data_IF_467619511584
#
_entry.id   IF_467619511584
#
_cell.length_a   1.000
_cell.length_b   1.000
_cell.length_c   1.000
_cell.angle_alpha   90.00
_cell.angle_beta   90.00
_cell.angle_gamma   90.00
#
_symmetry.space_group_name_H-M   'P 1'
#
loop_
_entity.id
_entity.type
_entity.pdbx_description
1 polymer ?
#
# COMPACT_ATOMS: atom_id res chain seq x y z
N UNK A 1 42.45 -2.99 14.67
CA UNK A 1 41.49 -2.58 16.21
C UNK A 1 40.20 -1.91 14.67
N UNK A 2 39.18 -2.33 14.05
CA UNK A 2 38.12 -1.82 13.94
C UNK A 2 37.24 -0.95 14.65
N UNK A 3 37.40 0.01 14.96
CA UNK A 3 36.25 1.17 15.30
C UNK A 3 34.64 0.70 14.89
N UNK A 4 34.14 0.01 15.38
CA UNK A 4 32.62 -0.44 15.28
C UNK A 4 32.60 1.33 16.08
N UNK A 5 31.87 2.40 15.34
CA UNK A 5 30.90 3.55 15.85
C UNK A 5 29.55 3.08 16.00
N UNK A 6 29.57 2.80 17.35
CA UNK A 6 28.01 2.76 17.86
C UNK A 6 27.16 4.26 17.41
N UNK A 7 26.04 4.47 16.71
CA UNK A 7 25.54 5.76 16.09
C UNK A 7 25.40 6.29 17.22
N UNK A 8 25.80 7.23 17.77
CA UNK A 8 24.89 8.11 18.81
C UNK A 8 23.74 8.34 18.74
N UNK A 9 23.63 8.01 20.25
CA UNK A 9 21.93 7.97 20.74
C UNK A 9 20.81 8.72 19.99
N UNK A 10 21.21 10.27 19.59
CA UNK A 10 21.05 11.25 19.09
C UNK A 10 20.39 10.50 17.21
N UNK A 11 21.02 9.43 17.19
CA UNK A 11 20.62 9.27 15.99
C UNK A 11 19.88 8.20 15.43
N UNK A 12 19.53 7.71 16.41
CA UNK A 12 18.76 6.30 16.49
C UNK A 12 17.19 6.34 17.49
N UNK A 13 16.67 6.18 16.69
CA UNK A 13 15.04 6.37 17.56
C UNK A 13 14.70 4.76 17.66
N UNK A 14 13.71 4.54 19.26
CA UNK A 14 13.51 3.09 19.27
C UNK A 14 11.65 3.23 19.48
N UNK A 15 11.26 2.59 18.20
CA UNK A 15 9.56 2.53 18.04
C UNK A 15 8.88 0.99 18.53
N UNK A 16 8.05 0.65 19.64
CA UNK A 16 7.73 0.15 20.45
C UNK A 16 6.11 0.12 20.01
N UNK A 17 5.60 1.48 19.25
CA UNK A 17 4.40 1.29 18.83
C UNK A 17 3.99 1.69 17.42
N UNK A 18 3.15 1.30 16.54
CA UNK A 18 3.11 2.18 15.26
C UNK A 18 1.86 2.19 14.90
N UNK A 19 0.71 3.22 14.83
CA UNK A 19 -0.66 3.99 14.34
C UNK A 19 -0.69 4.10 13.11
N UNK A 20 -1.67 3.60 12.40
CA UNK A 20 -1.68 4.09 11.43
C UNK A 20 -3.41 4.26 11.46
N UNK A 21 -3.35 5.84 10.98
CA UNK A 21 -4.70 6.32 10.36
C UNK A 21 -5.22 6.42 9.23
N UNK A 22 -6.49 6.03 8.82
CA UNK A 22 -6.91 6.17 7.81
C UNK A 22 -8.23 6.42 8.10
N UNK A 23 -9.27 6.26 7.01
CA UNK A 23 -10.69 7.49 6.65
C UNK A 23 -11.49 7.32 7.44
N UNK A 24 -11.42 5.90 8.25
CA UNK A 24 -12.09 5.25 9.10
C UNK A 24 -11.87 4.59 9.45
N UNK A 25 -10.86 3.81 9.69
CA UNK A 25 -10.06 3.08 10.15
C UNK A 25 -8.87 3.43 11.21
N UNK A 26 -8.61 2.97 12.51
CA UNK A 26 -7.07 3.20 12.82
C UNK A 26 -6.33 1.72 13.23
N UNK A 27 -5.81 1.51 13.10
CA UNK A 27 -4.47 0.29 13.61
C UNK A 27 -3.61 0.76 14.44
N UNK A 28 -3.33 -0.04 15.17
CA UNK A 28 -2.38 0.14 16.25
C UNK A 28 -1.42 -0.76 16.96
N UNK A 29 0.20 -0.90 16.02
CA UNK A 29 0.98 -2.01 16.01
C UNK A 29 2.13 -1.92 17.52
N UNK A 30 1.62 -2.80 18.06
CA UNK A 30 2.41 -3.33 19.48
C UNK A 30 3.29 -4.43 19.85
N UNK A 31 4.94 -3.72 19.12
CA UNK A 31 5.76 -4.73 18.48
C UNK A 31 6.58 -4.94 20.33
N UNK A 32 6.66 -6.59 20.45
CA UNK A 32 7.10 -7.19 21.23
C UNK A 32 8.47 -6.95 21.97
N UNK A 33 9.36 -6.09 20.73
CA UNK A 33 10.87 -5.92 21.06
C UNK A 33 10.70 -4.59 20.41
N UNK A 34 11.44 -3.45 20.56
CA UNK A 34 11.41 -1.97 20.16
C UNK A 34 11.85 -2.25 18.55
N UNK A 35 11.67 -1.56 17.58
CA UNK A 35 11.59 -1.48 16.73
C UNK A 35 13.48 -0.43 16.47
N UNK A 36 14.35 -0.66 16.21
CA UNK A 36 15.87 0.51 16.06
C UNK A 36 15.46 0.86 14.49
N UNK A 37 15.20 2.60 14.31
CA UNK A 37 15.25 3.23 13.06
C UNK A 37 16.20 4.41 13.39
N UNK A 38 16.98 4.80 12.01
CA UNK A 38 17.66 5.86 12.05
C UNK A 38 16.95 7.26 12.23
N UNK A 39 17.01 8.32 12.59
CA UNK A 39 16.31 9.10 12.44
C UNK A 39 16.40 9.78 10.93
N UNK A 40 15.08 10.10 10.30
CA UNK A 40 14.89 11.38 9.56
C UNK A 40 15.83 12.12 9.36
N UNK A 41 16.81 12.66 8.07
CA UNK A 41 17.93 13.31 8.02
C UNK A 41 19.56 12.46 7.77
N UNK A 42 19.29 11.31 8.79
CA UNK A 42 20.57 10.53 8.88
C UNK A 42 20.78 9.43 7.94
N UNK A 43 22.20 9.52 7.48
CA UNK A 43 22.59 8.29 6.84
C UNK A 43 23.48 7.50 7.64
N UNK A 44 23.52 6.18 7.58
CA UNK A 44 24.07 5.17 8.21
C UNK A 44 25.42 5.12 7.29
N UNK A 45 26.50 5.26 7.60
CA UNK A 45 27.75 5.10 7.17
C UNK A 45 27.82 4.31 6.36
N UNK A 46 28.78 4.05 5.49
CA UNK A 46 28.96 2.44 4.37
C UNK A 46 29.45 0.91 5.42
N UNK A 47 29.88 1.76 6.52
CA UNK A 47 30.46 0.80 7.63
C UNK A 47 29.80 -0.32 8.21
N UNK A 48 28.19 -0.04 8.29
CA UNK A 48 27.48 -0.93 8.30
C UNK A 48 26.15 -1.66 7.37
N UNK A 49 26.61 -1.51 6.36
CA UNK A 49 26.29 -2.52 5.10
C UNK A 49 26.87 -3.45 4.64
N UNK A 50 28.07 -3.65 5.31
CA UNK A 50 29.26 -4.48 4.74
C UNK A 50 29.16 -6.09 5.81
N UNK A 51 27.70 -6.39 5.68
CA UNK A 51 27.64 -8.03 6.57
C UNK A 51 26.81 -9.13 5.72
N UNK A 52 27.58 -9.49 4.38
CA UNK A 52 26.75 -10.38 3.63
C UNK A 52 27.49 -10.32 1.76
N UNK A 53 28.17 -10.04 1.84
CA UNK A 53 29.32 -11.26 0.83
C UNK A 53 29.99 -11.75 1.09
N UNK A 54 29.52 -13.66 1.14
CA UNK A 54 30.24 -14.52 0.72
C UNK A 54 29.94 -15.89 0.56
N UNK A 55 30.83 -15.77 -0.15
CA UNK A 55 30.06 -16.64 -1.47
C UNK A 55 30.50 -18.21 -1.04
N UNK A 56 29.06 -19.06 -1.47
CA UNK A 56 28.90 -20.14 -0.94
C UNK A 56 27.48 -20.39 -1.70
N UNK A 57 28.08 -21.42 -2.91
CA UNK A 57 26.88 -22.20 -3.50
C UNK A 57 25.37 -21.84 -4.20
N UNK A 58 25.04 -22.66 -5.34
CA UNK A 58 24.43 -21.90 -6.38
C UNK A 58 22.80 -22.20 -5.83
N UNK A 59 22.65 -23.54 -4.99
CA UNK A 59 21.32 -23.73 -4.25
C UNK A 59 21.06 -22.75 -2.81
N UNK A 60 22.18 -22.18 -2.70
CA UNK A 60 21.30 -20.80 -1.63
C UNK A 60 20.92 -19.81 -1.77
N UNK A 61 21.61 -19.69 -2.85
CA UNK A 61 21.12 -17.97 -4.35
C UNK A 61 19.53 -18.65 -4.25
N UNK A 62 18.70 -19.27 -4.65
CA UNK A 62 17.49 -19.95 -5.10
C UNK A 62 16.75 -19.61 -3.66
N UNK A 63 16.70 -19.77 -2.70
CA UNK A 63 16.25 -19.90 -1.50
C UNK A 63 16.51 -18.24 -1.49
N UNK A 64 17.54 -17.49 -0.95
CA UNK A 64 17.46 -16.41 -0.99
C UNK A 64 16.82 -15.62 -1.67
N UNK A 65 16.74 -15.39 -3.08
CA UNK A 65 15.68 -15.07 -3.81
C UNK A 65 14.68 -15.04 -3.83
N UNK A 66 14.10 -16.88 -3.19
CA UNK A 66 13.08 -16.53 -3.14
C UNK A 66 11.97 -15.97 -2.25
N UNK A 67 12.91 -15.70 -0.53
CA UNK A 67 12.75 -15.43 0.77
C UNK A 67 12.46 -13.68 0.28
N UNK A 68 13.46 -13.25 -0.83
CA UNK A 68 13.39 -11.58 -1.21
C UNK A 68 11.94 -11.30 -1.79
N UNK A 69 11.91 -12.30 -2.73
CA UNK A 69 10.53 -12.35 -3.62
C UNK A 69 9.13 -12.24 -2.73
N UNK A 70 9.08 -12.77 -1.82
CA UNK A 70 8.08 -12.84 -1.08
C UNK A 70 7.72 -11.86 0.37
N UNK A 71 8.59 -11.48 0.78
CA UNK A 71 8.65 -10.30 1.17
C UNK A 71 8.30 -9.28 0.48
N UNK A 72 8.78 -9.15 -1.00
CA UNK A 72 8.56 -7.44 -1.93
C UNK A 72 7.08 -7.90 -1.75
N UNK A 73 6.54 -8.99 -2.33
CA UNK A 73 5.47 -9.25 -2.59
C UNK A 73 4.33 -8.93 -1.59
N UNK A 74 4.67 -9.28 -0.06
CA UNK A 74 4.25 -8.76 0.86
C UNK A 74 3.98 -7.67 0.98
N UNK A 75 5.07 -6.90 0.93
CA UNK A 75 5.06 -5.23 1.02
C UNK A 75 4.64 -4.42 0.01
N UNK A 76 4.43 -4.95 -1.12
CA UNK A 76 3.55 -4.68 -1.93
C UNK A 76 2.31 -4.80 -2.18
N UNK A 77 1.64 -5.83 -1.16
CA UNK A 77 0.35 -6.49 -0.96
C UNK A 77 0.49 -5.06 0.34
N UNK A 78 0.79 -5.05 1.23
CA UNK A 78 0.34 -4.44 2.24
C UNK A 78 0.37 -2.92 1.85
N UNK A 79 0.85 -2.21 0.71
CA UNK A 79 0.82 -1.09 0.44
C UNK A 79 -0.02 -1.05 -0.21
N UNK A 80 -0.75 -2.02 -1.25
CA UNK A 80 -2.25 -1.64 -1.94
C UNK A 80 -3.37 -1.38 -1.15
N UNK A 81 -3.04 -2.30 -0.17
CA UNK A 81 -4.57 -2.27 0.63
C UNK A 81 -4.56 -1.24 1.52
N UNK A 82 -3.54 -0.74 1.88
CA UNK A 82 -3.10 0.97 3.00
C UNK A 82 -3.93 1.84 1.77
N UNK A 83 -3.28 1.91 0.51
CA UNK A 83 -3.85 3.19 -1.02
C UNK A 83 -5.18 2.69 -1.09
N UNK A 84 -5.49 1.61 -1.25
CA UNK A 84 -7.21 1.20 -1.27
C UNK A 84 -7.92 1.89 -0.33
N UNK A 85 -7.83 1.24 0.92
CA UNK A 85 -8.79 1.51 2.37
C UNK A 85 -8.25 3.46 2.35
N UNK A 86 -7.08 3.86 2.74
CA UNK A 86 -7.35 5.40 2.77
C UNK A 86 -7.89 6.08 1.46
N UNK A 87 -8.31 5.53 0.14
CA UNK A 87 -8.82 6.31 -0.87
C UNK A 87 -10.09 5.26 -1.37
N UNK A 88 -10.77 5.05 -0.12
CA UNK A 88 -11.82 3.80 -0.10
C UNK A 88 -13.36 4.86 -0.86
N UNK A 89 -13.27 6.01 -0.32
CA UNK A 89 -14.43 6.69 -0.72
C UNK A 89 -14.45 7.31 -2.67
N UNK A 90 -13.48 7.39 -2.97
CA UNK A 90 -13.33 7.83 -4.32
C UNK A 90 -12.93 7.13 -5.35
N UNK A 91 -13.15 5.46 -4.48
CA UNK A 91 -13.45 4.11 -6.14
C UNK A 91 -14.96 4.12 -6.01
N UNK A 92 -15.31 4.44 -7.68
CA UNK A 92 -16.65 4.06 -8.33
C UNK A 92 -16.19 2.91 -9.07
N UNK A 93 -15.09 2.38 -9.57
CA UNK A 93 -15.33 1.54 -10.49
C UNK A 93 -14.34 0.91 -10.32
N UNK A 94 -14.19 -0.38 -10.76
CA UNK A 94 -13.00 -1.58 -10.77
C UNK A 94 -13.12 -1.91 -12.26
N UNK A 95 -11.86 -1.54 -13.31
CA UNK A 95 -11.80 -1.87 -14.56
C UNK A 95 -10.47 -2.16 -14.94
N UNK A 96 -11.13 -3.30 -15.58
CA UNK A 96 -9.94 -3.83 -16.33
C UNK A 96 -9.32 -3.58 -17.97
N UNK A 97 -8.25 -3.54 -18.10
CA UNK A 97 -7.66 -2.83 -19.23
C UNK A 97 -7.07 -4.34 -20.18
N UNK A 98 -7.26 -4.48 -21.41
CA UNK A 98 -6.68 -5.51 -22.49
C UNK A 98 -6.13 -4.96 -23.13
N UNK A 99 -5.20 -5.66 -23.76
CA UNK A 99 -4.69 -5.35 -24.82
C UNK A 99 -5.19 -6.57 -26.29
N UNK A 100 -5.77 -5.78 -27.38
CA UNK A 100 -6.10 -6.85 -28.22
C UNK A 100 -4.86 -7.93 -28.68
N UNK A 101 -3.76 -7.28 -29.03
CA UNK A 101 -2.28 -8.30 -29.33
C UNK A 101 -2.27 -9.08 -27.99
N UNK A 102 -1.30 -10.09 -28.38
CA UNK A 102 -0.57 -10.47 -27.48
C UNK A 102 0.64 -9.68 -26.76
N UNK A 103 0.27 -8.48 -26.17
CA UNK A 103 1.53 -7.70 -25.76
C UNK A 103 1.94 -8.69 -24.61
N UNK A 104 3.18 -9.07 -24.30
CA UNK A 104 3.91 -9.98 -22.87
C UNK A 104 4.80 -8.45 -22.69
N UNK A 105 5.47 -7.74 -23.56
CA UNK A 105 6.13 -6.74 -23.20
C UNK A 105 6.19 -5.97 -22.13
N UNK A 106 6.68 -5.61 -21.20
CA UNK A 106 6.00 -4.82 -19.73
C UNK A 106 6.38 -3.33 -19.92
N UNK A 107 7.44 -2.97 -20.52
CA UNK A 107 7.81 -2.25 -20.81
C UNK A 107 6.86 -1.41 -21.73
N UNK A 108 6.86 -1.34 -22.67
CA UNK A 108 5.95 -1.32 -23.83
C UNK A 108 4.22 -0.98 -23.57
N UNK A 109 3.96 -1.94 -22.96
CA UNK A 109 2.55 -2.12 -22.31
C UNK A 109 2.67 -0.69 -21.37
N UNK A 110 3.45 -0.50 -20.43
CA UNK A 110 3.69 0.62 -19.40
C UNK A 110 3.87 1.80 -19.83
N UNK A 111 4.53 1.83 -21.39
CA UNK A 111 4.42 2.98 -22.07
C UNK A 111 2.98 3.22 -22.58
N UNK A 112 2.34 2.31 -23.22
CA UNK A 112 0.92 2.52 -23.62
C UNK A 112 0.06 2.48 -22.31
N UNK A 113 0.03 2.13 -21.21
CA UNK A 113 -0.71 2.77 -19.64
C UNK A 113 -0.09 4.14 -19.16
N UNK A 114 1.23 4.50 -19.60
CA UNK A 114 1.63 5.81 -18.86
C UNK A 114 0.67 7.10 -19.99
N UNK A 115 0.56 6.33 -21.37
CA UNK A 115 -0.05 7.44 -22.32
C UNK A 115 -1.31 7.78 -22.09
N UNK A 116 -1.90 6.93 -21.94
CA UNK A 116 -3.41 6.74 -21.65
C UNK A 116 -3.62 7.57 -20.39
N UNK A 117 -2.89 7.25 -19.40
CA UNK A 117 -3.54 8.00 -17.66
C UNK A 117 -2.66 9.38 -18.17
N UNK A 118 -2.12 9.60 -18.95
CA UNK A 118 -1.40 11.39 -19.32
C UNK A 118 -2.78 12.33 -20.44
N UNK A 119 -3.19 11.04 -21.00
CA UNK A 119 -4.18 11.63 -21.58
C UNK A 119 -5.81 11.92 -20.68
N UNK A 120 -5.46 11.00 -19.74
CA UNK A 120 -6.75 11.36 -18.92
C UNK A 120 -6.80 11.95 -18.02
N UNK A 121 -5.71 12.54 -17.60
CA UNK A 121 -5.49 13.29 -16.29
C UNK A 121 -5.69 14.57 -17.47
N UNK A 122 -5.46 15.21 -18.31
CA UNK A 122 -5.66 16.18 -19.01
C UNK A 122 -6.94 16.63 -19.04
N UNK A 123 -8.24 15.76 -19.67
CA UNK A 123 -9.57 15.90 -19.55
C UNK A 123 -10.10 15.73 -17.95
N UNK A 124 -9.39 15.10 -17.02
CA UNK A 124 -9.95 14.77 -15.98
C UNK A 124 -8.97 15.16 -14.71
N UNK A 125 -8.36 15.96 -14.52
CA UNK A 125 -7.46 16.34 -13.39
C UNK A 125 -7.14 15.72 -11.98
N UNK A 126 -8.74 15.33 -11.87
CA UNK A 126 -8.90 14.47 -10.29
C UNK A 126 -8.69 13.14 -10.43
N UNK A 127 -8.21 12.87 -11.89
CA UNK A 127 -8.13 11.04 -12.25
C UNK A 127 -7.16 10.50 -10.98
N UNK A 128 -7.97 9.53 -10.75
CA UNK A 128 -7.19 8.98 -9.80
C UNK A 128 -7.50 7.17 -9.96
N UNK A 129 -6.44 6.99 -9.48
CA UNK A 129 -6.21 5.02 -10.20
C UNK A 129 -5.40 4.69 -9.13
N UNK A 130 -5.43 3.11 -9.04
CA UNK A 130 -4.55 2.01 -7.91
C UNK A 130 -4.74 1.31 -8.62
N UNK A 131 -3.77 0.38 -9.40
CA UNK A 131 -3.85 -0.85 -10.03
C UNK A 131 -2.79 -1.88 -10.13
N UNK A 132 -2.90 -2.71 -10.27
CA UNK A 132 -2.03 -3.82 -10.48
C UNK A 132 -1.69 -4.38 -12.60
N UNK A 133 -0.28 -4.85 -12.13
CA UNK A 133 -0.06 -5.70 -13.39
C UNK A 133 -0.60 -7.19 -13.07
N UNK A 134 -1.57 -8.06 -14.14
CA UNK A 134 -1.42 -9.64 -14.31
C UNK A 134 -1.22 -9.61 -15.91
N UNK A 135 -0.36 -10.66 -15.74
CA UNK A 135 -0.24 -11.73 -17.12
C UNK A 135 -1.64 -12.87 -17.29
N UNK A 136 -2.37 -12.71 -18.42
CA UNK A 136 -3.09 -13.44 -18.73
C UNK A 136 -2.09 -15.22 -19.01
N UNK A 137 -3.50 -16.27 -19.20
CA UNK A 137 -2.98 -17.62 -19.70
C UNK A 137 -1.90 -17.73 -20.81
N UNK A 138 -2.00 -16.62 -21.97
CA UNK A 138 -1.62 -16.75 -22.85
C UNK A 138 -0.32 -15.71 -22.75
N UNK A 139 -0.05 -15.32 -21.67
CA UNK A 139 1.15 -14.41 -21.40
C UNK A 139 1.47 -12.54 -21.42
N UNK A 140 -0.15 -12.27 -22.04
CA UNK A 140 -0.05 -11.01 -22.23
C UNK A 140 -1.01 -10.06 -21.01
N UNK A 141 -0.16 -8.76 -20.94
CA UNK A 141 -0.30 -7.93 -20.09
C UNK A 141 -1.93 -7.21 -20.03
N UNK A 142 -2.20 -7.61 -18.53
CA UNK A 142 -3.68 -6.90 -18.04
C UNK A 142 -3.19 -6.20 -17.29
N UNK A 143 -3.91 -4.80 -16.86
CA UNK A 143 -3.78 -3.48 -15.80
C UNK A 143 -5.51 -4.00 -15.19
N UNK A 144 -5.77 -4.06 -13.61
CA UNK A 144 -6.56 -4.24 -13.25
C UNK A 144 -6.46 -3.12 -11.92
N UNK A 145 -7.65 -2.31 -12.38
CA UNK A 145 -7.84 -0.77 -11.33
C UNK A 145 -8.78 -0.84 -10.56
N UNK A 146 -8.47 -0.13 -9.68
CA UNK A 146 -9.32 0.65 -9.12
C UNK A 146 -9.27 2.45 -9.12
N UNK A 147 -10.42 2.82 -9.68
CA UNK A 147 -10.62 4.57 -10.17
C UNK A 147 -11.73 4.70 -9.83
N UNK A 148 -11.54 6.32 -9.85
CA UNK A 148 -12.67 7.25 -9.55
C UNK A 148 -13.75 7.35 -10.98
N UNK A 149 -13.47 6.97 -11.94
CA UNK A 149 -14.55 6.76 -13.40
C UNK A 149 -15.84 6.69 -12.85
N UNK A 150 -16.70 7.22 -12.82
CA UNK A 150 -17.89 6.67 -13.35
C UNK A 150 -18.03 5.75 -14.43
N UNK A 151 -19.06 4.83 -13.79
CA UNK A 151 -19.37 4.16 -14.98
C UNK A 151 -20.40 4.36 -15.85
N UNK A 152 -20.73 4.46 -17.34
CA UNK A 152 -21.31 5.03 -17.84
C UNK A 152 -21.78 6.88 -17.81
N UNK A 153 -20.62 7.61 -17.81
CA UNK A 153 -20.22 8.50 -18.01
C UNK A 153 -19.85 8.70 -19.27
N UNK A 154 -19.25 9.44 -19.80
CA UNK A 154 -18.49 10.06 -20.92
C UNK A 154 -17.00 10.02 -21.13
N UNK A 155 -16.52 9.47 -19.89
CA UNK A 155 -15.10 8.74 -20.09
C UNK A 155 -15.07 7.37 -19.50
N UNK A 156 -16.29 6.66 -19.51
CA UNK A 156 -16.43 4.89 -19.07
C UNK A 156 -17.88 4.71 -19.72
N UNK A 157 -17.89 4.80 -21.06
CA UNK A 157 -19.07 4.49 -21.65
C UNK A 157 -19.57 3.27 -21.51
N UNK A 158 -21.04 2.69 -21.14
CA UNK A 158 -20.89 1.12 -21.24
C UNK A 158 -21.07 1.14 -23.03
N UNK A 159 -20.80 -0.45 -23.34
CA UNK A 159 -20.77 -1.01 -25.29
C UNK A 159 -22.15 -1.06 -25.02
N UNK A 160 -23.14 -0.59 -25.82
CA UNK A 160 -23.85 -1.22 -26.47
C UNK A 160 -24.38 -2.74 -26.61
N UNK A 161 -25.52 -3.14 -25.84
CA UNK A 161 -25.80 -5.09 -25.96
C UNK A 161 -24.38 -5.61 -25.18
N UNK A 162 -23.64 -4.89 -24.43
CA UNK A 162 -22.85 -6.03 -23.22
C UNK A 162 -22.64 -5.09 -21.76
N UNK A 163 -23.00 -6.42 -21.22
CA UNK A 163 -23.13 -6.03 -19.89
C UNK A 163 -21.39 -6.50 -19.87
N UNK A 164 -20.86 -5.28 -18.57
CA UNK A 164 -20.16 -4.91 -17.86
C UNK A 164 -18.55 -4.96 -18.76
N UNK A 165 -18.79 -4.33 -20.03
CA UNK A 165 -17.94 -3.76 -21.13
C UNK A 165 -18.30 -2.13 -21.35
N UNK A 166 -16.85 -1.56 -20.91
CA UNK A 166 -17.04 -0.54 -21.23
C UNK A 166 -15.83 0.56 -22.35
N UNK A 167 -16.41 1.42 -22.86
CA UNK A 167 -15.01 2.30 -23.63
C UNK A 167 -14.55 3.07 -22.54
N UNK A 168 -13.50 2.78 -21.93
CA UNK A 168 -13.03 3.81 -21.18
C UNK A 168 -11.89 4.83 -22.11
N UNK A 169 -12.40 6.32 -22.21
CA UNK A 169 -11.71 6.81 -23.07
C UNK A 169 -10.41 7.19 -23.15
N UNK A 170 -9.65 7.23 -24.34
CA UNK A 170 -8.40 6.90 -24.41
C UNK A 170 -7.35 5.62 -24.38
N UNK A 171 -8.59 4.84 -23.91
CA UNK A 171 -7.62 3.02 -23.98
C UNK A 171 -8.01 2.89 -25.70
N UNK A 172 -6.88 2.72 -26.34
CA UNK A 172 -7.25 2.85 -27.80
C UNK A 172 -6.28 1.34 -28.09
N UNK A 173 -5.88 0.84 -26.92
CA UNK A 173 -5.17 -0.56 -27.44
C UNK A 173 -5.47 -1.48 -27.15
N UNK A 174 -7.02 -1.67 -26.92
CA UNK A 174 -7.83 -3.23 -26.80
C UNK A 174 -9.30 -2.97 -26.27
N UNK A 175 -9.68 -3.80 -25.05
CA UNK A 175 -10.83 -3.68 -25.01
C UNK A 175 -10.73 -3.32 -23.55
N UNK A 176 -11.88 -2.93 -22.40
CA UNK A 176 -12.01 -2.92 -21.57
C UNK A 176 -13.29 -3.39 -20.61
N UNK A 177 -13.10 -3.98 -19.32
CA UNK A 177 -14.30 -4.19 -18.68
C UNK A 177 -14.10 -4.18 -17.12
N UNK A 178 -14.87 -4.70 -16.52
CA UNK A 178 -15.30 -4.20 -15.37
C UNK A 178 -16.31 -3.71 -14.72
N UNK A 179 -16.60 -3.39 -13.77
CA UNK A 179 -17.99 -3.40 -12.68
C UNK A 179 -18.23 -1.66 -11.91
N UNK A 180 -19.11 -1.47 -11.75
CA UNK A 180 -19.57 -0.72 -11.03
C UNK A 180 -19.28 -0.62 -9.48
N UNK A 181 -18.64 -0.21 -8.44
CA UNK A 181 -18.62 -0.11 -7.31
C UNK A 181 -19.29 0.09 -6.45
N UNK A 182 -20.10 1.20 -6.72
CA UNK A 182 -21.42 1.55 -6.60
C UNK A 182 -22.48 1.10 -5.89
N UNK A 183 -22.71 0.16 -6.89
CA UNK A 183 -23.91 -0.83 -7.22
C UNK A 183 -23.20 -2.38 -6.31
N UNK A 184 -21.92 -2.51 -5.62
CA UNK A 184 -21.54 -3.66 -4.53
C UNK A 184 -22.47 -3.63 -3.13
N UNK A 185 -22.12 -4.81 -2.63
CA UNK A 185 -22.85 -4.91 -1.25
C UNK A 185 -21.68 -4.10 -0.55
N UNK A 186 -22.59 -3.70 0.52
CA UNK A 186 -21.45 -2.63 1.93
C UNK A 186 -20.34 -4.24 2.37
N UNK A 187 -20.70 -4.96 2.41
CA UNK A 187 -19.94 -6.05 3.15
C UNK A 187 -18.57 -6.27 1.60
N UNK A 188 -18.89 -6.05 0.40
CA UNK A 188 -17.77 -5.71 -0.76
C UNK A 188 -16.20 -5.16 -0.24
N UNK A 189 -15.10 -6.11 0.20
CA UNK A 189 -14.15 -5.55 0.48
C UNK A 189 -13.21 -5.32 -1.07
N UNK A 190 -13.19 -4.11 -1.27
CA UNK A 190 -12.19 -3.45 -2.58
C UNK A 190 -10.63 -3.82 -2.57
N UNK A 191 -10.16 -3.92 -1.03
CA UNK A 191 -9.04 -3.81 -1.10
C UNK A 191 -8.79 -5.07 -0.87
N UNK A 192 -8.80 -5.97 -0.62
CA UNK A 192 -8.95 -7.58 -0.46
C UNK A 192 -8.97 -7.77 -2.16
N UNK A 193 -10.34 -7.52 -3.00
CA UNK A 193 -10.37 -8.11 -4.17
C UNK A 193 -9.53 -7.40 -5.20
N UNK A 194 -8.87 -6.06 -4.95
CA UNK A 194 -7.72 -5.97 -5.92
C UNK A 194 -6.28 -7.14 -5.61
N UNK A 195 -6.15 -7.49 -4.27
CA UNK A 195 -4.71 -8.20 -4.03
C UNK A 195 -5.06 -9.48 -4.61
N UNK A 196 -6.32 -9.53 -4.87
CA UNK A 196 -6.11 -11.25 -5.82
C UNK A 196 -5.40 -11.30 -6.66
N UNK A 197 -5.37 -9.84 -7.55
CA UNK A 197 -4.29 -9.95 -8.77
C UNK A 197 -2.92 -9.60 -8.68
N UNK A 198 -2.69 -9.16 -7.93
CA UNK A 198 -1.31 -9.01 -7.30
C UNK A 198 -0.54 -10.43 -6.96
N UNK A 199 -1.10 -10.97 -6.21
CA UNK A 199 -0.40 -12.65 -5.84
C UNK A 199 -0.91 -13.21 -6.43
N UNK A 200 -1.50 -13.52 -7.86
CA UNK A 200 -1.72 -14.88 -8.84
C UNK A 200 -0.40 -15.00 -9.86
N UNK A 201 0.39 -13.81 -9.89
CA UNK A 201 2.00 -13.97 -10.74
C UNK A 201 3.11 -13.86 -9.92
N UNK A 202 3.87 -14.56 -9.57
CA UNK A 202 5.15 -14.27 -9.42
C UNK A 202 6.00 -14.48 -10.38
N UNK A 203 5.56 -13.70 -11.59
CA UNK A 203 6.09 -13.65 -13.07
C UNK A 203 7.18 -13.16 -12.97
N UNK A 204 8.44 -13.71 -12.94
CA UNK A 204 9.95 -13.17 -13.67
C UNK A 204 9.93 -11.88 -13.89
N UNK A 205 9.31 -11.75 -15.07
CA UNK A 205 8.63 -10.26 -15.85
C UNK A 205 8.81 -8.79 -15.26
N UNK A 206 7.84 -9.30 -14.00
CA UNK A 206 7.86 -8.08 -12.60
C UNK A 206 8.93 -7.92 -11.63
N UNK A 207 9.99 -8.80 -11.98
CA UNK A 207 11.20 -8.74 -11.00
C UNK A 207 11.55 -7.46 -11.12
N UNK A 208 12.32 -6.51 -10.13
CA UNK A 208 12.79 -5.44 -10.20
C UNK A 208 11.99 -4.45 -10.28
N UNK A 209 10.86 -4.77 -11.06
CA UNK A 209 9.83 -3.52 -11.30
C UNK A 209 8.26 -3.49 -10.38
N UNK A 210 7.85 -1.99 -10.50
CA UNK A 210 6.91 -1.66 -9.50
C UNK A 210 5.35 -2.59 -10.07
N UNK A 211 5.06 -3.41 -8.50
CA UNK A 211 4.38 -4.23 -9.05
C UNK A 211 2.68 -3.04 -9.03
N UNK A 212 2.85 -2.18 -8.20
CA UNK A 212 2.02 -1.30 -7.96
C UNK A 212 1.51 0.16 -9.05
N UNK A 213 0.72 0.14 -9.74
CA UNK A 213 0.44 1.50 -10.39
C UNK A 213 -0.29 2.03 -9.25
N UNK A 214 -0.40 3.54 -9.78
CA UNK A 214 -1.06 4.05 -8.60
C UNK A 214 -1.07 5.70 -9.16
N UNK A 215 -2.12 6.47 -9.29
CA UNK A 215 -1.55 8.10 -9.17
C UNK A 215 -1.18 8.62 -8.35
N UNK A 216 -0.58 9.84 -8.52
CA UNK A 216 0.09 11.23 -7.22
C UNK A 216 -0.50 11.60 -6.32
N UNK A 217 -2.04 11.51 -6.86
CA UNK A 217 -3.00 12.20 -6.00
C UNK A 217 -3.56 11.58 -5.03
N UNK A 218 -3.29 10.25 -4.92
CA UNK A 218 -3.84 9.39 -3.75
C UNK A 218 -3.31 9.82 -2.46
N UNK A 219 -4.11 9.85 -1.84
CA UNK A 219 -3.60 10.16 -0.12
C UNK A 219 -3.00 9.40 0.53
N UNK A 220 -2.01 8.84 1.42
CA UNK A 220 -1.13 7.99 2.45
C UNK A 220 -1.77 7.94 3.64
N UNK A 221 -1.94 6.81 4.03
CA UNK A 221 -2.26 6.79 5.95
C UNK A 221 -1.39 7.80 6.41
N UNK A 222 -1.95 7.80 7.65
CA UNK A 222 -1.02 8.77 8.38
C UNK A 222 -0.18 7.80 9.55
N UNK A 223 1.29 7.80 9.28
CA UNK A 223 1.71 6.90 10.19
C UNK A 223 2.76 7.31 11.56
N UNK A 224 2.43 7.56 12.93
CA UNK A 224 2.69 7.78 13.99
C UNK A 224 3.41 6.24 14.76
N UNK A 225 4.67 7.24 15.04
CA UNK A 225 5.70 5.80 15.67
C UNK A 225 6.04 6.52 16.84
N UNK A 226 5.78 5.48 18.40
CA UNK A 226 6.18 6.35 19.50
C UNK A 226 7.06 5.39 20.26
N UNK A 227 7.86 5.72 21.26
CA UNK A 227 8.75 4.88 22.14
C UNK A 227 7.47 4.56 23.47
N UNK A 228 7.74 3.91 24.46
CA UNK A 228 6.87 3.59 25.74
C UNK A 228 6.79 4.82 26.44
N UNK A 229 8.03 5.61 26.21
CA UNK A 229 7.96 6.17 27.50
C UNK A 229 7.31 7.98 27.07
N UNK A 230 6.65 8.01 25.50
CA UNK A 230 6.28 9.22 24.63
C UNK A 230 4.19 9.04 25.82
N UNK A 231 4.45 10.61 25.88
CA UNK A 231 3.14 10.97 26.85
C UNK A 231 2.02 10.35 26.25
N UNK A 232 1.81 10.70 24.51
CA UNK A 232 0.44 10.10 23.75
C UNK A 232 0.84 8.57 23.50
N UNK A 233 1.50 7.64 24.37
CA UNK A 233 1.78 6.19 23.93
C UNK A 233 0.62 5.49 23.92
N UNK A 234 -0.74 5.59 24.49
CA UNK A 234 -1.94 5.64 24.78
C UNK A 234 -2.94 6.08 23.99
N UNK A 235 -2.75 7.17 24.10
CA UNK A 235 -3.99 8.25 23.83
C UNK A 235 -4.97 7.44 22.26
N UNK A 236 -4.39 7.42 21.90
CA UNK A 236 -5.47 6.89 20.42
C UNK A 236 -6.67 5.43 21.13
N UNK A 237 -5.96 4.75 21.45
CA UNK A 237 -6.90 3.57 22.69
C UNK A 237 -7.61 4.07 23.28
N UNK A 238 -6.99 4.58 24.36
CA UNK A 238 -7.59 5.68 25.28
C UNK A 238 -9.31 6.06 25.25
N UNK A 239 -8.89 6.97 23.95
CA UNK A 239 -9.71 7.86 23.00
C UNK A 239 -10.78 6.60 22.33
N UNK A 240 -10.66 5.94 21.69
CA UNK A 240 -11.43 4.47 21.31
C UNK A 240 -11.94 4.23 22.11
N UNK A 241 -11.84 3.52 23.61
CA UNK A 241 -12.29 2.75 24.59
C UNK A 241 -13.35 4.02 25.15
N UNK A 242 -13.10 5.43 25.27
CA UNK A 242 -14.21 6.14 25.92
C UNK A 242 -14.83 6.11 25.04
N UNK A 243 -14.92 6.45 23.81
CA UNK A 243 -16.04 6.45 23.19
C UNK A 243 -16.93 5.24 22.53
N UNK A 244 -16.37 4.26 23.54
CA UNK A 244 -16.97 2.60 23.03
C UNK A 244 -17.10 2.10 21.72
N UNK A 245 -15.42 2.27 20.76
CA UNK A 245 -15.34 1.76 20.15
C UNK A 245 -14.86 0.38 20.28
N UNK A 246 -15.61 -0.59 19.28
CA UNK A 246 -14.82 -1.77 19.26
C UNK A 246 -13.54 -2.22 18.77
N UNK A 247 -12.67 -2.78 19.53
CA UNK A 247 -11.20 -2.85 19.52
C UNK A 247 -11.00 -4.43 19.06
N UNK A 248 -10.98 -4.82 17.59
CA UNK A 248 -10.27 -6.01 17.50
C UNK A 248 -8.87 -6.22 17.39
N UNK A 249 -8.71 -7.99 18.33
CA UNK A 249 -6.54 -7.97 18.55
C UNK A 249 -6.26 -9.24 18.25
N UNK A 250 -5.39 -8.76 17.30
CA UNK A 250 -4.69 -10.37 17.27
C UNK A 250 -3.15 -10.29 17.27
N UNK A 251 -2.55 -11.65 17.52
CA UNK A 251 -0.98 -11.28 18.00
C UNK A 251 -1.17 -12.50 16.45
N UNK A 252 0.11 -11.57 16.53
CA UNK A 252 1.17 -12.12 15.26
C UNK A 252 2.26 -12.52 15.42
N UNK A 253 2.98 -14.09 15.56
CA UNK A 253 4.08 -14.63 15.53
C UNK A 253 4.64 -14.79 14.60
N UNK A 254 5.74 -14.45 13.78
CA UNK A 254 6.66 -14.45 12.28
C UNK A 254 6.79 -15.90 12.32
N UNK A 255 6.95 -16.57 11.53
CA UNK A 255 7.53 -18.08 11.13
C UNK A 255 9.02 -17.83 11.18
N UNK A 256 9.41 -16.66 11.09
CA UNK A 256 10.47 -16.20 10.11
C UNK A 256 11.27 -15.72 11.88
N UNK A 257 12.28 -16.45 12.55
CA UNK A 257 13.19 -16.02 13.53
C UNK A 257 13.71 -14.36 13.99
N UNK A 258 14.18 -13.91 12.67
CA UNK A 258 14.18 -12.32 12.25
C UNK A 258 13.16 -11.46 12.93
N UNK A 259 11.83 -11.76 12.07
CA UNK A 259 10.81 -11.15 12.28
C UNK A 259 10.29 -10.45 13.35
N UNK A 260 10.24 -9.08 14.29
CA UNK A 260 9.16 -9.34 15.73
C UNK A 260 8.31 -9.45 15.78
N UNK A 261 7.80 -10.09 16.61
CA UNK A 261 6.41 -10.58 16.90
C UNK A 261 5.78 -9.30 17.19
N UNK A 262 4.50 -9.20 16.91
CA UNK A 262 3.72 -8.33 17.20
C UNK A 262 2.35 -8.42 17.67
N UNK A 263 1.65 -7.60 18.30
CA UNK A 263 0.09 -7.60 18.44
C UNK A 263 -0.40 -6.59 17.72
N UNK A 264 -1.32 -6.69 16.76
CA UNK A 264 -1.84 -5.85 16.38
C UNK A 264 -3.55 -5.45 17.01
N UNK A 265 -3.79 -4.09 17.37
CA UNK A 265 -5.58 -3.50 17.22
C UNK A 265 -5.96 -2.78 16.24
N UNK A 266 -6.76 -3.21 15.65
CA UNK A 266 -7.43 -2.28 15.10
C UNK A 266 -9.26 -2.02 15.15
N UNK A 267 -9.68 -1.01 14.72
CA UNK A 267 -10.63 -0.28 15.32
C UNK A 267 -11.54 0.27 13.78
N UNK A 268 -12.40 -0.06 13.08
CA UNK A 268 -13.19 0.01 12.06
C UNK A 268 -14.63 0.90 12.39
N UNK A 269 -15.01 1.60 11.14
CA UNK A 269 -16.11 2.56 11.16
C UNK A 269 -15.90 3.73 12.63
N UNK A 270 -15.05 4.21 11.93
CA UNK A 270 -14.81 5.52 13.04
C UNK A 270 -15.44 6.60 12.38
N UNK A 271 -16.40 7.52 13.23
CA UNK A 271 -16.71 8.63 12.48
C UNK A 271 -15.14 9.56 11.93
N UNK A 272 -15.91 10.54 11.20
CA UNK A 272 -14.86 11.32 10.42
C UNK A 272 -14.48 12.32 11.32
N UNK A 273 -15.08 12.67 12.28
CA UNK A 273 -15.63 13.77 13.51
C UNK A 273 -14.21 13.04 14.07
N UNK A 274 -14.32 11.75 14.74
CA UNK A 274 -13.26 11.65 15.63
C UNK A 274 -11.81 11.12 15.20
N UNK A 275 -11.96 10.41 14.10
CA UNK A 275 -10.57 10.40 13.03
C UNK A 275 -9.75 12.00 13.26
N UNK A 276 -10.28 12.75 13.10
CA UNK A 276 -9.95 14.26 12.91
C UNK A 276 -9.51 14.08 14.22
N UNK A 277 -10.25 13.78 15.20
CA UNK A 277 -9.98 14.59 16.78
C UNK A 277 -8.18 13.00 17.39
N UNK A 278 -8.56 12.68 16.94
CA UNK A 278 -7.81 11.22 16.73
C UNK A 278 -6.50 12.12 15.96
N UNK A 279 -6.37 12.34 14.87
CA UNK A 279 -4.94 13.11 14.48
C UNK A 279 -4.44 14.67 14.79
N UNK A 280 -5.63 15.42 15.61
CA UNK A 280 -5.30 16.37 16.23
C UNK A 280 -4.42 16.13 17.72
N UNK A 281 -4.69 14.84 18.40
CA UNK A 281 -3.88 14.85 19.50
C UNK A 281 -2.56 14.66 19.50
N UNK A 282 -2.08 13.46 18.05
CA UNK A 282 -0.71 13.57 17.96
C UNK A 282 -0.26 15.07 16.71
N UNK A 283 -1.03 15.91 16.61
CA UNK A 283 -0.04 16.80 15.45
C UNK A 283 0.05 18.17 16.70
N UNK A 284 -0.68 18.03 17.67
CA UNK A 284 -0.22 19.38 18.92
C UNK A 284 1.32 18.90 18.74
N UNK A 285 1.87 18.26 19.39
CA UNK A 285 3.22 17.45 20.12
C UNK A 285 4.21 17.92 19.32
N UNK A 286 4.07 17.63 17.68
CA UNK A 286 4.59 18.00 16.90
C UNK A 286 4.89 19.27 16.18
N UNK A 287 4.24 20.15 17.25
CA UNK A 287 4.46 21.90 16.62
C UNK A 287 5.29 21.97 18.08
N UNK A 288 5.54 21.40 19.35
CA UNK A 288 5.89 21.73 20.73
C UNK A 288 7.14 21.76 20.52
N UNK A 289 8.00 20.59 19.72
CA UNK A 289 9.22 20.42 19.82
C UNK A 289 9.69 21.45 18.92
N UNK A 290 9.43 22.37 18.14
CA UNK A 290 10.46 23.26 17.38
C UNK A 290 10.52 24.66 17.83
N UNK A 291 10.02 25.05 19.47
CA UNK A 291 10.33 26.16 20.30
C UNK A 291 11.37 26.00 21.25
N UNK A 292 11.93 24.80 21.37
CA UNK A 292 12.97 24.78 22.45
C UNK A 292 14.02 24.64 22.13
#
# INVERSE_FOLDING_TARGET
MIKISVPDADVVKYVDRKIKIFQDEITVTDYKKPIRKVKDGFELTNSEKVSNKSNKHNNIMNNKEKMVQSNNIYRSKKLLIEYALMNKKFWTSFITLTFVENLENVEIANQKFNNFTSMMKRVFPDFKYLGVIEFQKRGAVHYHLLTNLIVGSELCPLQDGKENMYDVKFWNYGHSSGFDLRKTDDNFNVALYITKYLTKDLDKRLFGRKKILKSNNLLKPIEIELSKNEPLYNSALDYLNINDYSITEKDITPTNKYAIPMNIKSCKNISENDVEVIKQIYKKESEVDIDE
#
